data_IF_662317435449
#
_entry.id   IF_662317435449
#
_cell.length_a   1.000
_cell.length_b   1.000
_cell.length_c   1.000
_cell.angle_alpha   90.00
_cell.angle_beta   90.00
_cell.angle_gamma   90.00
#
_symmetry.space_group_name_H-M   'P 1'
#
loop_
_entity.id
_entity.type
_entity.pdbx_description
1 polymer ?
#
# COMPACT_ATOMS: atom_id res chain seq x y z
N UNK A 1 -0.17 -64.38 14.86
CA UNK A 1 0.51 -63.58 13.79
C UNK A 1 -0.23 -62.35 14.44
N UNK A 2 0.24 -60.78 14.91
CA UNK A 2 0.06 -59.64 14.43
C UNK A 2 1.01 -58.98 14.95
N UNK A 3 1.64 -58.40 14.00
CA UNK A 3 2.76 -57.28 13.59
C UNK A 3 3.26 -56.38 15.20
N UNK A 4 4.12 -56.32 15.49
CA UNK A 4 5.22 -54.97 16.32
C UNK A 4 5.70 -54.40 15.36
N UNK A 5 4.86 -53.23 15.82
CA UNK A 5 5.75 -52.13 14.77
C UNK A 5 6.71 -51.25 15.37
N UNK A 6 7.81 -51.09 14.67
CA UNK A 6 9.39 -50.16 14.80
C UNK A 6 8.90 -49.18 15.02
N UNK A 7 9.11 -48.64 16.27
CA UNK A 7 9.43 -46.93 16.15
C UNK A 7 10.81 -46.81 15.73
N UNK A 8 10.92 -45.85 14.87
CA UNK A 8 12.12 -45.41 14.86
C UNK A 8 12.48 -43.91 15.47
N UNK A 9 13.29 -44.05 16.14
CA UNK A 9 14.03 -43.01 16.69
C UNK A 9 14.98 -42.44 15.48
N UNK A 10 14.74 -40.85 15.55
CA UNK A 10 14.81 -39.71 14.39
C UNK A 10 16.16 -39.17 15.60
N UNK A 11 17.47 -39.14 15.52
CA UNK A 11 18.66 -38.74 15.71
C UNK A 11 18.43 -37.30 15.48
N UNK A 12 18.14 -36.02 16.72
CA UNK A 12 18.39 -34.81 16.11
C UNK A 12 19.58 -34.50 16.32
N UNK A 13 20.21 -33.72 15.09
CA UNK A 13 21.51 -33.52 15.17
C UNK A 13 21.57 -31.93 15.38
N UNK A 14 22.83 -31.46 16.48
CA UNK A 14 22.36 -30.40 16.36
C UNK A 14 23.08 -29.29 15.90
N UNK A 15 22.69 -28.20 15.19
CA UNK A 15 23.04 -27.13 14.58
C UNK A 15 23.56 -26.19 15.23
N UNK A 16 24.85 -26.16 15.21
CA UNK A 16 25.36 -24.74 15.88
C UNK A 16 24.56 -23.71 16.23
N UNK A 17 23.97 -23.40 16.96
CA UNK A 17 23.82 -21.50 16.68
C UNK A 17 24.46 -20.66 16.62
N UNK A 18 25.11 -19.91 15.47
CA UNK A 18 25.37 -18.58 15.62
C UNK A 18 24.31 -17.73 16.23
N UNK A 19 24.97 -17.44 17.45
CA UNK A 19 24.37 -15.86 18.08
C UNK A 19 24.21 -15.00 16.93
N UNK A 20 23.11 -14.78 16.28
CA UNK A 20 22.01 -13.76 15.66
C UNK A 20 21.93 -12.79 16.73
N UNK A 21 22.54 -11.55 16.48
CA UNK A 21 21.92 -10.41 17.34
C UNK A 21 20.45 -10.43 16.72
N UNK A 22 19.84 -10.45 17.21
CA UNK A 22 18.98 -9.69 17.45
C UNK A 22 18.39 -8.28 17.11
N UNK A 23 18.63 -7.76 15.65
CA UNK A 23 18.78 -6.03 15.65
C UNK A 23 17.08 -5.49 15.22
N UNK A 24 16.83 -4.93 16.45
CA UNK A 24 15.71 -4.15 16.57
C UNK A 24 15.27 -2.96 15.93
N UNK A 25 16.31 -2.76 14.81
CA UNK A 25 16.30 -1.64 13.68
C UNK A 25 16.76 -2.26 12.70
N UNK A 26 16.33 -1.21 11.85
CA UNK A 26 16.61 -1.88 10.43
C UNK A 26 18.05 -1.18 9.71
N UNK A 27 19.31 -0.96 10.40
CA UNK A 27 20.52 -0.63 10.17
C UNK A 27 20.89 0.13 11.80
N UNK A 28 21.99 0.66 11.30
CA UNK A 28 23.12 0.76 10.37
C UNK A 28 23.63 -0.39 9.90
N UNK A 29 23.80 -0.73 9.08
CA UNK A 29 24.48 -2.13 8.93
C UNK A 29 26.34 -1.33 8.03
N UNK A 30 27.14 -2.52 8.43
CA UNK A 30 28.20 -2.37 8.19
C UNK A 30 28.76 -2.60 6.32
N UNK A 31 29.68 -1.58 5.85
CA UNK A 31 30.22 -1.68 4.58
C UNK A 31 30.82 -3.20 4.34
N UNK A 32 29.99 -4.22 3.41
CA UNK A 32 30.98 -5.47 2.94
C UNK A 32 31.32 -5.42 2.15
N UNK A 33 31.25 -4.71 1.05
CA UNK A 33 31.80 -4.12 -0.35
C UNK A 33 33.64 -4.31 -0.11
N UNK A 34 34.09 -5.43 -0.78
CA UNK A 34 35.70 -5.51 -0.86
C UNK A 34 36.95 -4.61 -1.49
N UNK A 35 37.22 -3.93 -1.06
CA UNK A 35 38.34 -3.07 -1.49
C UNK A 35 37.82 -2.07 -1.33
N UNK A 36 36.71 -1.77 -0.78
CA UNK A 36 35.78 -0.36 -0.46
C UNK A 36 37.10 0.80 0.58
N UNK A 37 37.57 1.74 -0.03
CA UNK A 37 38.69 3.04 0.42
C UNK A 37 37.87 4.26 0.88
N UNK A 38 36.41 3.99 1.09
CA UNK A 38 35.84 5.32 0.95
C UNK A 38 35.51 5.26 2.54
N UNK A 39 34.98 6.55 2.95
CA UNK A 39 34.65 6.86 4.69
C UNK A 39 33.22 6.41 5.11
N UNK A 40 32.41 5.74 4.07
CA UNK A 40 31.28 5.31 4.75
C UNK A 40 31.41 4.10 5.60
N UNK A 41 30.65 4.20 6.44
CA UNK A 41 30.30 3.35 7.67
C UNK A 41 28.97 2.38 7.97
N UNK A 42 28.47 3.28 7.11
CA UNK A 42 26.46 2.50 6.70
C UNK A 42 26.92 2.04 5.03
N UNK A 43 26.17 0.25 4.81
CA UNK A 43 25.77 0.88 3.42
C UNK A 43 24.55 0.35 3.15
N UNK A 44 23.44 1.11 4.45
CA UNK A 44 21.96 1.26 3.86
C UNK A 44 21.65 2.09 3.00
N UNK A 45 20.54 1.96 1.69
CA UNK A 45 20.94 2.38 1.06
C UNK A 45 19.42 2.49 0.14
N UNK A 46 18.56 3.54 0.69
CA UNK A 46 16.84 3.48 0.18
C UNK A 46 16.09 4.78 -0.09
N UNK A 47 16.54 5.60 -0.31
CA UNK A 47 16.31 7.20 0.13
C UNK A 47 15.02 7.24 -1.41
N UNK A 48 16.23 6.72 -2.35
CA UNK A 48 14.51 7.16 -3.93
C UNK A 48 13.14 6.30 -3.60
N UNK A 49 13.03 5.81 -2.46
CA UNK A 49 12.21 4.91 -2.46
C UNK A 49 11.27 5.81 -1.66
N UNK A 50 11.92 6.38 -0.48
CA UNK A 50 11.39 7.51 0.63
C UNK A 50 10.83 8.57 -0.63
N UNK A 51 11.82 8.91 -1.17
CA UNK A 51 11.22 10.67 -2.25
C UNK A 51 10.39 9.83 -3.25
N UNK A 52 9.97 8.75 -3.54
CA UNK A 52 8.58 8.24 -4.36
C UNK A 52 7.52 8.18 -3.13
N UNK A 53 7.84 7.60 -1.83
CA UNK A 53 6.43 8.10 -0.87
C UNK A 53 6.11 9.58 -0.78
N UNK A 54 7.11 10.48 -1.03
CA UNK A 54 6.53 11.41 -0.87
C UNK A 54 6.43 12.40 -1.94
N UNK A 55 6.66 11.88 -3.11
CA UNK A 55 6.11 12.00 -4.62
C UNK A 55 4.53 11.48 -4.43
N UNK A 56 4.49 10.32 -3.96
CA UNK A 56 2.66 10.16 -4.05
C UNK A 56 1.97 10.62 -2.98
N UNK A 57 2.35 11.05 -1.51
CA UNK A 57 1.63 12.20 -0.74
C UNK A 57 1.43 13.67 -1.30
N UNK A 58 2.48 13.96 -1.89
CA UNK A 58 2.41 15.41 -2.31
C UNK A 58 1.58 15.29 -3.36
N UNK A 59 1.19 13.81 -4.68
CA UNK A 59 0.20 14.27 -5.50
C UNK A 59 -0.84 13.67 -5.01
N UNK A 60 -1.38 13.07 -3.85
CA UNK A 60 -2.28 12.70 -3.23
C UNK A 60 -3.00 14.48 -2.74
N UNK A 61 -2.24 15.13 -2.14
CA UNK A 61 -2.58 16.42 -1.80
C UNK A 61 -2.87 17.48 -2.79
N UNK A 62 -1.91 17.11 -3.37
CA UNK A 62 -2.54 18.23 -4.97
C UNK A 62 -3.70 17.66 -5.93
N UNK A 63 -4.58 16.49 -5.59
CA UNK A 63 -5.80 15.40 -6.48
C UNK A 63 -6.70 16.12 -5.85
N UNK A 64 -6.41 16.87 -4.14
CA UNK A 64 -7.56 17.56 -3.19
C UNK A 64 -7.65 19.15 -3.79
N UNK A 65 -6.97 19.67 -4.95
CA UNK A 65 -6.97 20.89 -4.95
C UNK A 65 -7.54 21.28 -6.17
N UNK A 66 -8.07 20.57 -7.10
CA UNK A 66 -8.78 21.13 -8.17
C UNK A 66 -10.34 22.29 -7.85
N UNK A 67 -10.67 23.41 -8.42
CA UNK A 67 -11.73 24.02 -8.10
C UNK A 67 -12.56 24.05 -8.95
N UNK A 68 -13.43 23.19 -9.59
CA UNK A 68 -13.99 22.73 -10.27
C UNK A 68 -13.97 23.64 -11.64
N UNK A 69 -12.70 23.36 -12.48
CA UNK A 69 -12.17 23.00 -13.87
C UNK A 69 -11.17 24.38 -14.16
N UNK A 70 -11.56 25.53 -13.01
CA UNK A 70 -10.63 26.95 -13.45
C UNK A 70 -9.28 26.82 -13.29
N UNK A 71 -8.85 25.40 -12.51
CA UNK A 71 -7.83 25.98 -12.60
C UNK A 71 -6.90 24.25 -12.94
N UNK A 72 -7.94 23.49 -13.55
CA UNK A 72 -7.85 21.94 -14.37
C UNK A 72 -6.51 21.78 -15.23
N UNK A 73 -5.98 22.69 -16.31
CA UNK A 73 -4.85 22.64 -16.84
C UNK A 73 -3.08 23.09 -15.94
N UNK A 74 -3.32 23.81 -15.84
CA UNK A 74 -2.48 24.62 -14.32
C UNK A 74 -1.96 23.00 -13.24
N UNK A 75 -3.33 22.44 -12.29
CA UNK A 75 -2.83 21.71 -11.72
C UNK A 75 -2.59 20.54 -12.19
N UNK A 76 -3.16 19.61 -13.28
CA UNK A 76 -2.70 18.54 -13.81
C UNK A 76 -1.22 18.92 -14.51
N UNK A 77 -1.15 19.62 -14.57
CA UNK A 77 0.84 20.01 -15.32
C UNK A 77 0.82 19.78 -13.66
N UNK A 78 1.07 20.18 -12.66
CA UNK A 78 1.33 20.11 -11.65
C UNK A 78 1.57 18.66 -10.95
N UNK A 79 0.15 18.41 -11.05
CA UNK A 79 0.19 16.57 -10.51
C UNK A 79 1.07 15.55 -11.39
N UNK A 80 1.03 15.99 -12.91
CA UNK A 80 2.11 15.27 -13.68
C UNK A 80 3.52 15.48 -13.44
N UNK A 81 3.76 16.67 -12.74
CA UNK A 81 5.76 16.74 -12.24
C UNK A 81 5.54 15.60 -11.17
N UNK A 82 4.83 15.77 -10.36
CA UNK A 82 4.57 14.72 -9.17
C UNK A 82 4.95 13.48 -9.64
N UNK A 83 4.13 13.34 -10.92
CA UNK A 83 3.78 11.55 -11.25
C UNK A 83 5.04 11.22 -12.27
N UNK A 84 5.25 11.72 -13.40
CA UNK A 84 6.05 11.66 -14.15
C UNK A 84 7.74 12.27 -14.20
N UNK A 85 8.07 12.93 -13.00
CA UNK A 85 9.26 13.81 -12.66
C UNK A 85 9.39 15.36 -12.73
N UNK A 86 10.38 15.14 -12.34
CA UNK A 86 10.34 17.46 -13.04
C UNK A 86 12.36 17.56 -12.91
N UNK A 87 12.49 17.94 -14.07
CA UNK A 87 13.91 18.46 -14.10
C UNK A 87 14.05 19.36 -12.89
N UNK A 88 13.14 19.74 -12.28
CA UNK A 88 13.15 21.05 -11.57
C UNK A 88 13.07 20.23 -10.06
N UNK A 89 14.16 20.82 -8.99
CA UNK A 89 13.24 20.24 -7.91
C UNK A 89 12.01 20.49 -7.13
N UNK A 90 11.66 19.78 -7.02
CA UNK A 90 10.32 19.78 -6.80
C UNK A 90 10.07 20.17 -4.91
N UNK A 91 9.35 21.22 -4.90
CA UNK A 91 9.01 21.06 -2.92
C UNK A 91 8.18 20.13 -2.67
N UNK A 92 8.27 19.39 -1.48
CA UNK A 92 8.00 18.73 -0.84
C UNK A 92 6.02 19.19 -0.05
N UNK A 93 4.73 18.76 -0.65
CA UNK A 93 3.60 19.35 -0.41
C UNK A 93 2.83 17.93 0.74
N UNK A 94 3.64 17.47 0.90
CA UNK A 94 3.06 16.20 1.75
C UNK A 94 4.42 15.48 2.12
N UNK A 95 4.71 14.75 3.53
CA UNK A 95 4.43 15.50 4.55
C UNK A 95 4.82 16.51 4.42
N UNK A 96 4.86 17.64 5.31
CA UNK A 96 5.23 19.19 5.55
C UNK A 96 5.65 19.36 6.77
N UNK A 97 6.11 20.44 7.59
CA UNK A 97 6.67 20.38 9.19
C UNK A 97 4.98 21.05 9.76
N UNK A 98 4.67 20.63 10.25
CA UNK A 98 3.98 21.53 11.80
C UNK A 98 3.76 21.67 13.20
N UNK A 99 3.36 22.44 13.93
CA UNK A 99 3.17 22.65 14.94
C UNK A 99 3.49 21.08 15.80
N UNK A 100 5.00 21.11 16.85
CA UNK A 100 5.14 19.73 17.28
C UNK A 100 5.54 18.85 16.47
N UNK A 101 5.71 18.79 15.40
CA UNK A 101 6.52 17.37 14.47
C UNK A 101 7.41 18.28 13.49
N UNK A 102 8.31 19.06 13.38
CA UNK A 102 9.05 19.88 12.59
C UNK A 102 10.08 18.11 11.56
N UNK A 103 9.67 18.03 10.45
CA UNK A 103 10.10 17.68 8.94
C UNK A 103 11.54 18.37 8.75
N UNK A 104 13.01 17.74 8.44
CA UNK A 104 14.13 17.82 7.62
C UNK A 104 14.26 18.08 6.62
N UNK A 105 13.71 17.26 5.56
CA UNK A 105 13.57 17.51 4.38
C UNK A 105 12.46 18.45 3.98
N UNK A 106 12.73 19.71 2.85
CA UNK A 106 11.85 20.57 1.93
C UNK A 106 11.66 20.21 0.68
N UNK A 107 12.47 19.60 0.17
CA UNK A 107 12.25 19.45 -1.31
C UNK A 107 12.84 17.63 -1.86
N UNK A 108 12.36 16.92 -2.98
CA UNK A 108 12.54 15.84 -3.06
C UNK A 108 13.99 15.62 -3.64
N UNK A 109 14.61 16.42 -3.77
CA UNK A 109 16.32 16.46 -4.27
C UNK A 109 16.78 16.27 -3.00
N UNK A 110 16.59 16.47 -1.67
CA UNK A 110 17.27 16.30 -0.60
C UNK A 110 17.22 14.93 -0.20
N UNK A 111 15.89 14.32 -0.84
CA UNK A 111 16.12 12.63 -0.26
C UNK A 111 16.46 12.05 -1.30
N UNK A 112 16.26 12.46 -2.57
CA UNK A 112 17.27 11.66 -3.76
C UNK A 112 16.32 12.18 -5.16
N UNK A 113 17.44 12.73 -5.99
CA UNK A 113 17.46 13.44 -7.25
C UNK A 113 16.78 12.45 -8.00
N UNK A 114 15.82 13.03 -9.32
CA UNK A 114 15.44 12.50 -10.41
C UNK A 114 14.57 11.49 -10.08
N UNK A 115 14.06 11.02 -9.16
CA UNK A 115 12.55 10.06 -8.87
C UNK A 115 11.66 10.54 -9.24
N UNK A 116 10.80 9.38 -10.19
CA UNK A 116 9.62 9.68 -10.51
C UNK A 116 8.46 8.45 -9.77
N UNK A 117 7.09 8.74 -10.08
CA UNK A 117 6.20 7.84 -10.06
C UNK A 117 6.45 6.74 -10.78
N UNK A 118 5.93 7.60 -12.34
CA UNK A 118 5.43 6.92 -13.28
C UNK A 118 6.16 5.73 -13.98
N UNK A 119 7.67 5.75 -13.73
CA UNK A 119 8.58 4.66 -14.00
C UNK A 119 8.56 3.54 -13.13
N UNK A 120 7.68 3.49 -11.82
CA UNK A 120 7.95 2.41 -11.24
C UNK A 120 6.28 1.56 -10.66
N UNK A 121 5.08 2.52 -11.26
CA UNK A 121 3.87 2.38 -11.50
C UNK A 121 3.84 1.19 -12.91
N UNK A 122 3.02 0.15 -11.95
CA UNK A 122 2.13 -1.07 -12.54
C UNK A 122 1.71 -0.45 -13.87
N UNK A 123 2.06 -1.45 -14.22
CA UNK A 123 1.74 -1.18 -16.07
C UNK A 123 0.62 -2.90 -16.86
N UNK A 124 0.28 -3.58 -15.95
CA UNK A 124 -0.51 -4.58 -16.45
C UNK A 124 -1.91 -4.00 -16.65
N UNK A 125 -2.74 -4.92 -17.25
CA UNK A 125 -4.57 -4.10 -17.00
C UNK A 125 -4.47 -4.09 -16.05
N UNK A 126 -5.84 -3.33 -15.64
CA UNK A 126 -6.74 -3.10 -14.76
C UNK A 126 -8.25 -3.17 -15.04
N UNK A 127 -8.71 -4.01 -14.82
CA UNK A 127 -10.02 -4.63 -15.35
C UNK A 127 -11.05 -4.11 -13.81
N UNK A 128 -10.87 -3.46 -12.99
CA UNK A 128 -10.84 -3.19 -11.72
C UNK A 128 -11.74 -1.76 -12.43
N UNK A 129 -10.96 -0.92 -13.01
CA UNK A 129 -10.91 0.24 -13.68
C UNK A 129 -12.36 0.12 -14.84
N UNK A 130 -12.67 1.18 -15.37
CA UNK A 130 -13.59 1.09 -16.73
C UNK A 130 -12.33 1.37 -17.88
N UNK A 131 -12.95 0.47 -19.17
CA UNK A 131 -12.28 1.19 -20.62
C UNK A 131 -10.83 -0.02 -20.62
N UNK A 132 -10.45 -0.98 -20.14
CA UNK A 132 -9.53 -1.70 -20.23
C UNK A 132 -8.01 -1.48 -20.21
N UNK A 133 -8.04 -0.28 -19.65
CA UNK A 133 -6.95 0.67 -18.92
C UNK A 133 -6.01 -0.59 -18.46
N UNK A 134 -4.72 0.11 -18.67
CA UNK A 134 -3.36 -0.35 -17.90
C UNK A 134 -3.36 0.11 -16.84
N UNK A 135 -2.87 -0.10 -15.11
CA UNK A 135 -2.45 0.58 -14.27
C UNK A 135 -2.33 2.03 -14.51
N UNK A 136 -0.90 2.54 -15.07
CA UNK A 136 -0.88 3.15 -15.77
C UNK A 136 -1.57 4.43 -16.51
N UNK A 137 -2.16 3.71 -17.39
CA UNK A 137 -3.97 4.60 -17.87
C UNK A 137 -4.47 4.95 -16.80
N UNK A 138 -4.77 4.14 -15.93
CA UNK A 138 -5.91 4.49 -14.54
C UNK A 138 -5.60 5.54 -14.08
N UNK A 139 -4.34 5.57 -13.74
CA UNK A 139 -3.74 6.52 -12.40
C UNK A 139 -3.38 7.96 -13.07
N UNK A 140 -3.34 8.19 -14.39
CA UNK A 140 -3.41 9.27 -15.82
C UNK A 140 -4.87 9.82 -15.91
N UNK A 141 -5.90 9.09 -15.88
CA UNK A 141 -7.50 9.29 -16.42
C UNK A 141 -7.80 9.56 -14.97
N UNK A 142 -7.36 9.07 -13.94
CA UNK A 142 -7.59 9.93 -12.19
C UNK A 142 -7.24 11.18 -11.95
N UNK A 143 -5.85 11.31 -12.70
CA UNK A 143 -5.07 12.76 -12.34
C UNK A 143 -5.70 13.74 -13.45
N UNK A 144 -6.10 13.79 -14.38
CA UNK A 144 -7.30 14.42 -15.23
C UNK A 144 -8.42 14.52 -15.14
N UNK A 145 -9.01 13.71 -14.50
CA UNK A 145 -10.39 13.51 -13.97
C UNK A 145 -9.99 14.61 -12.59
N UNK A 146 -9.11 14.31 -11.44
CA UNK A 146 -8.90 15.30 -10.13
C UNK A 146 -8.57 16.52 -10.59
N UNK A 147 -8.10 17.11 -11.63
CA UNK A 147 -7.71 18.34 -11.91
C UNK A 147 -8.66 19.09 -12.21
N UNK A 148 -9.97 18.57 -12.96
CA UNK A 148 -11.09 19.14 -13.49
C UNK A 148 -12.84 19.28 -11.84
N UNK A 149 -12.39 18.28 -11.09
CA UNK A 149 -13.36 17.98 -9.61
C UNK A 149 -12.47 19.11 -8.52
N UNK A 150 -13.81 19.64 -7.89
CA UNK A 150 -13.83 20.76 -6.83
C UNK A 150 -13.50 19.87 -5.54
N UNK A 151 -12.31 20.59 -5.53
CA UNK A 151 -11.56 19.74 -4.26
C UNK A 151 -11.64 17.96 -4.45
N UNK A 152 -11.22 17.58 -6.04
CA UNK A 152 -11.22 16.19 -5.73
C UNK A 152 -12.03 15.65 -5.61
N UNK A 153 -13.20 15.94 -5.51
CA UNK A 153 -14.68 15.38 -5.22
C UNK A 153 -15.46 15.24 -6.46
N UNK A 154 -15.65 14.34 -7.33
CA UNK A 154 -16.67 13.87 -8.17
C UNK A 154 -18.26 13.80 -7.80
N UNK A 155 -19.28 14.86 -7.01
CA UNK A 155 -20.45 14.44 -6.91
C UNK A 155 -21.64 13.56 -7.17
N UNK A 156 -21.49 13.50 -8.89
CA UNK A 156 -21.48 13.16 -9.98
C UNK A 156 -21.56 11.29 -10.47
N UNK A 157 -20.30 10.83 -10.27
CA UNK A 157 -20.05 9.41 -10.64
C UNK A 157 -19.23 9.22 -9.34
N UNK A 158 -19.49 10.11 -7.92
CA UNK A 158 -19.08 8.93 -6.69
C UNK A 158 -17.76 8.78 -6.55
N UNK A 159 -16.87 9.87 -7.17
CA UNK A 159 -15.27 9.24 -6.98
C UNK A 159 -14.56 10.67 -5.80
N UNK A 160 -13.75 10.52 -4.89
CA UNK A 160 -12.69 11.10 -4.50
C UNK A 160 -11.24 10.78 -4.82
N UNK A 161 -11.18 11.47 -5.55
CA UNK A 161 -9.72 11.38 -6.61
C UNK A 161 -8.62 11.05 -5.85
N UNK A 162 -8.78 12.07 -4.45
CA UNK A 162 -7.31 11.81 -3.66
C UNK A 162 -7.71 10.71 -3.06
N UNK A 163 -8.25 10.03 -2.57
CA UNK A 163 -8.75 8.79 -1.67
C UNK A 163 -7.94 8.06 -2.89
N UNK A 164 -8.75 7.65 -4.50
CA UNK A 164 -8.42 6.60 -5.15
C UNK A 164 -6.75 6.68 -5.62
N UNK A 165 -6.12 7.85 -6.08
CA UNK A 165 -4.95 7.62 -6.18
C UNK A 165 -3.89 7.27 -5.42
N UNK A 166 -4.16 7.66 -3.86
CA UNK A 166 -3.32 7.43 -2.86
C UNK A 166 -3.35 6.05 -2.44
N UNK A 167 -4.80 5.53 -2.19
CA UNK A 167 -5.09 4.00 -2.43
C UNK A 167 -4.28 3.23 -2.80
N UNK A 168 -4.56 3.16 -4.40
CA UNK A 168 -4.28 2.97 -5.26
C UNK A 168 -2.48 2.51 -5.97
N UNK A 169 -2.04 3.66 -5.90
CA UNK A 169 -0.64 3.97 -5.53
C UNK A 169 0.20 3.08 -4.75
N UNK A 170 -0.73 3.04 -3.60
CA UNK A 170 0.27 2.36 -2.69
C UNK A 170 0.42 0.50 -2.98
N UNK A 171 -0.82 0.21 -3.77
CA UNK A 171 -0.41 -1.23 -4.37
C UNK A 171 0.64 -1.32 -5.91
N UNK A 172 0.17 -0.30 -6.43
CA UNK A 172 0.46 0.12 -7.92
C UNK A 172 2.34 0.10 -7.94
N UNK A 173 2.70 0.59 -6.63
CA UNK A 173 4.01 1.21 -6.82
C UNK A 173 4.81 0.40 -5.67
N UNK A 174 4.38 0.84 -4.37
CA UNK A 174 5.96 0.12 -3.18
C UNK A 174 5.78 -1.12 -3.34
N UNK A 175 4.04 -1.18 -2.90
CA UNK A 175 3.85 -3.17 -3.24
C UNK A 175 4.25 -3.71 -4.44
N UNK A 176 3.58 -3.48 -5.76
CA UNK A 176 4.12 -4.46 -6.89
C UNK A 176 5.71 -4.65 -6.88
N UNK A 177 6.15 -3.13 -6.72
CA UNK A 177 7.97 -3.19 -7.43
C UNK A 177 8.26 -3.87 -6.30
N UNK A 178 8.17 -3.94 -4.83
CA UNK A 178 8.87 -4.48 -3.41
C UNK A 178 8.45 -6.29 -3.93
N UNK A 179 7.40 -6.85 -4.09
CA UNK A 179 7.07 -8.32 -4.02
C UNK A 179 7.23 -9.08 -5.66
N UNK A 180 7.06 -7.97 -6.38
CA UNK A 180 7.25 -8.45 -7.81
C UNK A 180 8.72 -8.05 -8.93
N UNK A 181 9.59 -7.14 -8.36
CA UNK A 181 10.42 -7.18 -8.87
C UNK A 181 11.91 -7.03 -7.68
N UNK A 182 11.96 -6.60 -6.96
CA UNK A 182 13.10 -6.48 -5.34
C UNK A 182 13.42 -7.79 -5.34
N UNK A 183 12.19 -8.33 -4.42
CA UNK A 183 12.06 -9.78 -3.39
C UNK A 183 11.52 -11.00 -4.22
N UNK A 184 11.88 -10.83 -5.73
CA UNK A 184 11.48 -11.91 -6.55
C UNK A 184 12.88 -11.66 -7.58
N UNK A 185 12.33 -11.27 -8.90
CA UNK A 185 13.58 -11.31 -10.28
C UNK A 185 14.98 -11.35 -9.96
N UNK A 186 14.94 -10.41 -8.47
CA UNK A 186 16.51 -9.58 -8.39
C UNK A 186 16.68 -10.34 -7.26
N UNK A 187 16.24 -11.13 -6.64
CA UNK A 187 17.07 -12.56 -5.50
C UNK A 187 17.55 -13.43 -5.96
N UNK A 188 17.62 -13.36 -7.55
CA UNK A 188 18.59 -14.67 -8.59
C UNK A 188 19.99 -14.39 -8.19
N UNK A 189 20.69 -15.34 -8.34
CA UNK A 189 22.01 -15.41 -8.16
C UNK A 189 23.24 -14.89 -8.84
N UNK A 190 22.62 -14.60 -10.13
CA UNK A 190 23.23 -13.70 -11.22
C UNK A 190 22.59 -12.09 -11.47
N UNK A 191 21.83 -11.74 -10.76
CA UNK A 191 21.30 -10.45 -10.75
C UNK A 191 21.23 -9.85 -9.24
N UNK A 192 22.73 -8.22 -9.90
CA UNK A 192 23.18 -7.74 -8.73
C UNK A 192 23.57 -8.53 -7.83
N UNK A 193 24.66 -9.56 -7.49
CA UNK A 193 25.21 -10.48 -6.52
C UNK A 193 25.57 -9.42 -5.52
N UNK A 194 26.02 -10.42 -4.76
CA UNK A 194 26.29 -9.94 -3.14
C UNK A 194 27.79 -9.73 -2.94
N UNK A 195 28.53 -10.62 -4.25
CA UNK A 195 30.30 -10.62 -3.97
C UNK A 195 30.64 -9.22 -4.92
N UNK A 196 29.81 -8.42 -5.35
CA UNK A 196 29.60 -7.54 -6.30
C UNK A 196 29.73 -6.07 -5.91
N UNK A 197 30.08 -4.82 -6.25
CA UNK A 197 29.71 -3.78 -5.64
C UNK A 197 28.77 -3.31 -6.35
N UNK A 198 27.15 -2.50 -6.01
CA UNK A 198 26.08 -2.60 -7.13
C UNK A 198 26.57 -1.70 -8.75
N UNK A 199 27.54 -0.65 -8.60
CA UNK A 199 28.13 -0.22 -9.44
C UNK A 199 29.71 0.56 -9.08
N UNK A 200 30.53 0.69 -9.68
CA UNK A 200 31.26 1.46 -9.27
C UNK A 200 31.85 2.46 -8.44
N UNK A 201 32.44 2.38 -7.06
CA UNK A 201 32.56 3.64 -6.25
C UNK A 201 31.32 3.15 -5.33
N UNK A 202 30.30 2.09 -5.42
CA UNK A 202 29.27 1.92 -3.93
C UNK A 202 29.71 1.00 -3.15
N UNK A 203 29.44 1.80 -1.77
CA UNK A 203 29.90 1.58 -0.71
C UNK A 203 28.43 0.14 -0.30
N UNK A 204 27.87 -0.34 -1.13
CA UNK A 204 27.01 -1.63 -1.11
C UNK A 204 27.32 -2.37 -1.91
N UNK A 205 26.45 -3.51 -1.72
CA UNK A 205 26.67 -4.83 -2.57
C UNK A 205 25.55 -4.80 -3.34
N UNK A 206 25.31 -5.68 -4.47
CA UNK A 206 24.40 -5.53 -5.57
C UNK A 206 23.20 -5.85 -4.86
N UNK A 207 23.25 -6.82 -3.55
CA UNK A 207 22.08 -7.75 -3.00
C UNK A 207 21.65 -6.72 -1.99
N UNK A 208 22.86 -6.23 -1.01
CA UNK A 208 22.26 -5.02 -0.05
C UNK A 208 21.64 -3.98 -0.71
N UNK A 209 22.03 -3.49 -1.49
CA UNK A 209 20.81 -2.33 -2.22
C UNK A 209 19.54 -2.92 -3.06
N UNK A 210 19.54 -3.99 -3.61
CA UNK A 210 18.16 -4.74 -3.28
C UNK A 210 17.32 -4.68 -2.35
N UNK A 211 17.89 -5.20 -1.61
CA UNK A 211 17.13 -5.51 -0.31
C UNK A 211 16.54 -4.26 0.33
N UNK A 212 17.85 -3.26 0.45
CA UNK A 212 17.03 -1.98 0.88
C UNK A 212 16.23 -1.20 0.38
N UNK A 213 16.49 -1.00 -1.28
CA UNK A 213 15.17 -0.84 -2.18
C UNK A 213 13.82 -1.23 -1.66
N UNK A 214 14.01 -2.93 -1.55
CA UNK A 214 12.33 -2.98 -1.13
C UNK A 214 12.24 -2.84 0.33
N UNK A 215 13.12 -2.84 1.54
CA UNK A 215 12.63 -2.29 2.56
C UNK A 215 11.99 -0.67 2.36
N UNK A 216 12.57 0.14 1.54
CA UNK A 216 12.36 1.61 1.46
C UNK A 216 11.32 1.86 0.78
N UNK A 217 10.17 0.98 0.05
CA UNK A 217 8.91 0.83 -0.35
C UNK A 217 8.03 0.27 0.80
N UNK A 218 8.22 -0.41 1.58
CA UNK A 218 7.47 -0.36 3.09
C UNK A 218 7.08 0.62 3.44
N UNK A 219 8.37 1.10 3.60
CA UNK A 219 8.14 3.12 3.99
C UNK A 219 7.93 2.80 5.89
N UNK A 220 8.62 1.80 6.69
CA UNK A 220 8.71 1.45 7.42
C UNK A 220 9.91 2.64 8.40
N UNK A 221 9.50 3.01 9.39
CA UNK A 221 11.06 3.94 9.91
C UNK A 221 12.05 2.81 10.70
N UNK A 222 13.24 3.28 10.27
CA UNK A 222 14.22 2.26 10.61
C UNK A 222 14.28 1.67 12.14
N UNK A 223 13.67 2.38 12.87
CA UNK A 223 13.78 1.57 14.63
C UNK A 223 11.89 1.37 14.37
N UNK A 224 10.97 1.32 13.57
CA UNK A 224 9.89 0.89 13.65
C UNK A 224 9.75 -0.35 14.66
N UNK A 225 10.68 -1.64 14.44
CA UNK A 225 10.42 -2.61 15.63
C UNK A 225 10.54 -2.31 17.02
N UNK A 226 11.24 -1.24 17.53
CA UNK A 226 10.58 -0.94 18.73
C UNK A 226 9.57 -0.41 19.52
N UNK A 227 9.22 0.46 18.36
CA UNK A 227 7.58 0.93 18.75
C UNK A 227 6.38 0.12 18.49
N UNK A 228 5.13 0.27 19.27
CA UNK A 228 4.37 -0.46 18.90
C UNK A 228 3.59 -0.28 18.11
N UNK A 229 2.12 -0.88 17.68
CA UNK A 229 1.59 -0.75 16.41
C UNK A 229 0.44 0.65 16.53
N UNK A 230 0.38 0.97 17.96
CA UNK A 230 -0.37 2.73 17.94
C UNK A 230 1.01 3.40 17.94
N UNK A 231 1.97 3.63 18.12
CA UNK A 231 3.64 4.33 18.02
C UNK A 231 3.77 4.91 16.91
N UNK A 232 3.48 3.30 15.62
CA UNK A 232 4.01 3.40 14.24
C UNK A 232 2.86 4.22 13.47
N UNK A 233 1.47 3.80 14.13
CA UNK A 233 0.42 4.44 13.69
C UNK A 233 0.55 5.95 13.71
N UNK A 234 1.17 6.18 15.13
CA UNK A 234 0.57 7.98 15.15
C UNK A 234 1.88 8.56 14.88
N UNK A 235 3.32 7.98 14.69
CA UNK A 235 4.41 8.86 13.70
C UNK A 235 4.20 9.15 12.21
N UNK A 236 3.30 8.26 11.69
CA UNK A 236 2.55 8.77 10.27
C UNK A 236 1.97 9.37 10.46
N UNK A 237 1.18 9.65 11.53
CA UNK A 237 0.13 10.90 11.28
C UNK A 237 0.52 11.87 11.75
N UNK A 238 2.03 12.19 11.99
CA UNK A 238 2.53 12.86 13.03
C UNK A 238 2.19 13.81 14.58
N UNK A 239 1.93 12.53 14.94
CA UNK A 239 0.98 13.41 16.37
C UNK A 239 2.21 12.86 17.80
N UNK A 240 2.99 12.13 17.62
CA UNK A 240 4.12 12.13 18.29
C UNK A 240 5.76 12.11 17.89
N UNK A 241 6.20 13.13 18.12
CA UNK A 241 7.25 13.26 18.25
C UNK A 241 8.64 12.54 18.79
N UNK A 242 8.36 12.33 20.07
CA UNK A 242 8.65 11.78 20.62
C UNK A 242 9.07 9.84 20.35
N UNK A 243 8.53 9.80 19.86
CA UNK A 243 8.33 8.20 18.91
C UNK A 243 8.88 7.99 18.21
N UNK A 244 8.73 8.93 17.06
CA UNK A 244 9.27 9.27 15.73
C UNK A 244 10.84 9.99 16.04
N UNK A 245 11.48 10.47 16.58
CA UNK A 245 12.77 11.32 16.59
C UNK A 245 13.87 10.36 17.41
N UNK A 246 14.27 9.45 17.19
CA UNK A 246 14.55 8.23 16.99
C UNK A 246 16.13 8.51 17.57
N UNK A 247 16.30 9.75 16.86
CA UNK A 247 18.28 10.23 17.00
C UNK A 247 18.05 11.45 18.39
N UNK A 248 17.07 11.86 18.60
CA UNK A 248 16.76 12.85 19.36
C UNK A 248 17.18 14.24 19.22
N UNK A 249 17.35 14.53 18.32
CA UNK A 249 17.68 16.06 17.57
C UNK A 249 16.35 16.93 17.49
N UNK A 250 15.15 16.74 17.98
CA UNK A 250 13.73 17.23 17.79
C UNK A 250 13.55 17.43 16.10
N UNK A 251 14.25 16.85 15.31
CA UNK A 251 13.24 17.08 13.95
C UNK A 251 13.18 15.88 13.01
N UNK A 252 12.51 15.66 12.36
CA UNK A 252 12.44 13.70 12.06
C UNK A 252 13.21 14.01 10.98
N UNK A 253 13.96 12.93 10.46
CA UNK A 253 14.32 12.89 8.82
C UNK A 253 13.36 11.94 8.64
N UNK A 254 13.18 12.19 7.35
CA UNK A 254 11.59 11.08 6.46
C UNK A 254 12.50 9.93 5.59
N UNK A 255 13.70 10.02 5.83
CA UNK A 255 14.71 8.82 5.25
C UNK A 255 14.57 7.44 6.51
N UNK A 256 14.27 7.80 7.96
CA UNK A 256 15.02 6.63 9.22
C UNK A 256 13.81 7.16 9.92
N UNK A 257 13.04 8.37 10.17
CA UNK A 257 12.15 8.20 11.09
C UNK A 257 10.57 8.23 11.04
N UNK A 258 10.32 8.51 9.87
CA UNK A 258 8.77 8.76 9.39
C UNK A 258 8.12 7.33 8.91
N UNK A 259 7.15 7.36 9.29
CA UNK A 259 6.46 5.82 8.81
C UNK A 259 5.44 6.05 7.47
N UNK A 260 5.31 5.82 6.15
CA UNK A 260 4.53 5.76 5.24
C UNK A 260 3.28 5.30 4.88
N UNK A 261 2.63 5.51 3.86
CA UNK A 261 1.67 4.50 3.65
C UNK A 261 1.31 2.91 3.94
N UNK A 262 2.12 2.91 3.30
CA UNK A 262 2.35 0.96 3.37
C UNK A 262 2.19 0.10 4.98
N UNK A 263 3.36 0.96 5.27
CA UNK A 263 3.23 0.86 6.75
C UNK A 263 2.64 0.97 8.28
N UNK A 264 2.37 2.31 7.83
CA UNK A 264 1.12 2.98 8.55
C UNK A 264 -0.51 1.79 8.30
N UNK A 265 -0.55 1.19 7.02
CA UNK A 265 -1.68 0.28 6.87
C UNK A 265 -1.61 -0.69 7.87
N UNK A 266 -0.05 -1.47 7.62
CA UNK A 266 0.03 -2.60 8.38
C UNK A 266 0.03 -2.50 9.72
N UNK A 267 0.35 -1.56 10.77
CA UNK A 267 0.52 -0.82 11.74
C UNK A 267 -1.29 -0.75 12.37
N UNK A 268 -1.73 -0.14 11.42
CA UNK A 268 -3.43 0.27 11.39
C UNK A 268 -4.50 -1.08 11.91
N UNK A 269 -3.91 -2.08 10.96
CA UNK A 269 -4.54 -3.41 11.26
C UNK A 269 -4.05 -4.45 12.69
N UNK A 270 -3.14 -4.18 13.10
CA UNK A 270 -2.29 -4.35 14.23
C UNK A 270 -2.97 -3.69 15.65
N UNK A 271 -3.55 -2.95 15.24
CA UNK A 271 -3.92 -1.70 16.50
C UNK A 271 -5.61 -2.87 16.70
N UNK A 272 -5.31 -3.85 16.15
CA UNK A 272 -6.22 -4.72 16.69
C UNK A 272 -6.15 -5.72 17.67
N UNK A 273 -4.91 -6.00 17.98
CA UNK A 273 -4.15 -6.74 18.80
C UNK A 273 -4.33 -8.76 17.90
N UNK A 274 -5.20 -8.72 17.02
CA UNK A 274 -4.93 -9.57 16.15
C UNK A 274 -3.96 -10.19 15.22
N UNK A 275 -3.20 -9.38 14.98
CA UNK A 275 -2.59 -9.35 14.03
C UNK A 275 -1.05 -8.60 14.79
N UNK A 276 0.21 -8.98 13.29
CA UNK A 276 1.56 -8.72 13.74
C UNK A 276 1.99 -8.57 12.56
N UNK A 277 1.47 -7.85 11.43
CA UNK A 277 1.96 -7.53 10.37
C UNK A 277 3.28 -6.44 9.85
N UNK A 278 2.98 -5.38 10.71
CA UNK A 278 4.29 -4.46 10.78
C UNK A 278 5.18 -4.82 11.56
N UNK A 279 5.30 -5.87 12.33
CA UNK A 279 6.60 -6.46 13.40
C UNK A 279 6.87 -7.27 12.15
N UNK A 280 6.23 -8.24 11.88
CA UNK A 280 6.26 -9.45 11.25
C UNK A 280 7.09 -9.10 9.62
N UNK A 281 6.72 -8.17 8.89
CA UNK A 281 7.00 -7.57 7.89
C UNK A 281 8.69 -7.02 8.10
N UNK A 282 8.63 -6.41 9.03
CA UNK A 282 10.25 -5.21 9.41
C UNK A 282 10.97 -6.31 10.00
N UNK A 283 10.62 -7.04 10.48
CA UNK A 283 11.76 -8.48 11.48
C UNK A 283 12.35 -9.14 10.04
N UNK A 284 10.92 -9.71 9.33
CA UNK A 284 11.97 -10.15 8.20
C UNK A 284 12.85 -9.46 7.23
N UNK A 285 12.62 -8.48 7.38
CA UNK A 285 13.19 -7.43 6.60
C UNK A 285 14.85 -7.00 7.02
N UNK A 286 14.67 -6.92 8.44
CA UNK A 286 16.09 -7.12 9.46
C UNK A 286 16.44 -8.37 9.30
N UNK A 287 15.95 -9.62 9.33
CA UNK A 287 16.79 -10.96 9.42
C UNK A 287 17.41 -10.77 7.79
N UNK A 288 16.58 -10.40 6.87
CA UNK A 288 17.45 -11.00 5.25
C UNK A 288 18.51 -9.94 5.53
N UNK A 289 18.17 -8.70 5.68
CA UNK A 289 19.66 -7.82 5.60
C UNK A 289 20.73 -7.87 6.33
N UNK A 290 20.73 -9.08 7.61
CA UNK A 290 21.49 -9.40 8.26
C UNK A 290 22.47 -10.46 7.88
N UNK A 291 21.40 -11.33 7.32
CA UNK A 291 21.32 -12.43 6.53
C UNK A 291 22.59 -12.13 5.51
N UNK A 292 22.48 -11.37 4.39
CA UNK A 292 23.17 -10.50 3.66
C UNK A 292 24.78 -10.19 4.27
N UNK A 293 24.82 -9.17 4.87
CA UNK A 293 25.75 -8.44 5.47
C UNK A 293 26.46 -9.87 6.44
N UNK A 294 26.47 -11.09 6.61
CA UNK A 294 27.15 -11.95 7.32
C UNK A 294 27.70 -12.62 6.34
N UNK A 295 27.38 -12.62 5.16
CA UNK A 295 27.83 -13.17 3.80
C UNK A 295 29.64 -12.09 3.35
N UNK A 296 29.44 -11.00 4.51
CA UNK A 296 31.02 -10.36 4.06
C UNK A 296 31.01 -9.82 2.75
N UNK A 297 30.64 -9.63 1.68
CA UNK A 297 31.08 -9.43 0.52
C UNK A 297 31.22 -10.74 -0.52
N UNK A 298 31.05 -11.55 0.33
CA UNK A 298 30.87 -12.77 -0.68
C UNK A 298 29.37 -13.25 -1.29
N UNK A 299 29.69 -14.07 -2.36
CA UNK A 299 28.04 -14.45 -3.50
C UNK A 299 27.51 -15.53 -1.76
N UNK A 300 26.13 -14.80 -1.85
CA UNK A 300 25.25 -15.91 -1.40
C UNK A 300 25.45 -17.38 -1.40
N UNK A 301 25.14 -18.11 -0.88
CA UNK A 301 25.17 -19.74 -1.07
C UNK A 301 24.19 -19.73 -1.44
N UNK A 302 23.32 -20.71 -2.00
CA UNK A 302 21.90 -21.97 -2.89
C UNK A 302 21.74 -22.08 -1.21
N UNK A 303 21.82 -22.42 -0.08
CA UNK A 303 21.54 -22.73 1.49
C UNK A 303 21.19 -20.52 1.75
N UNK A 304 21.83 -19.92 1.87
CA UNK A 304 21.58 -18.52 2.65
C UNK A 304 20.26 -17.76 1.29
N UNK A 305 20.66 -17.83 0.34
CA UNK A 305 19.95 -17.51 -1.19
C UNK A 305 18.40 -18.04 -0.87
N UNK A 306 18.08 -19.42 -0.18
CA UNK A 306 16.70 -19.68 0.23
C UNK A 306 16.61 -19.24 1.08
N UNK A 307 16.87 -19.13 2.17
CA UNK A 307 16.44 -18.33 3.50
C UNK A 307 15.71 -17.07 2.89
N UNK A 308 17.04 -16.38 2.40
CA UNK A 308 16.67 -14.76 1.91
C UNK A 308 15.10 -15.16 1.23
N UNK A 309 14.91 -16.16 -0.10
CA UNK A 309 13.88 -16.26 -0.58
C UNK A 309 12.62 -16.41 0.23
N UNK A 310 12.66 -17.39 1.65
CA UNK A 310 11.99 -17.13 2.37
C UNK A 310 11.52 -15.68 3.59
N UNK A 311 12.23 -15.05 3.91
CA UNK A 311 11.94 -14.14 4.32
C UNK A 311 11.25 -13.12 3.34
N UNK A 312 11.85 -13.07 1.82
CA UNK A 312 10.76 -12.44 1.04
C UNK A 312 9.49 -12.65 0.64
N UNK A 313 9.24 -14.18 0.86
CA UNK A 313 8.03 -14.67 0.85
C UNK A 313 7.31 -14.02 2.32
N UNK A 314 7.45 -14.46 3.27
CA UNK A 314 7.18 -13.91 4.49
C UNK A 314 6.56 -12.07 4.52
N UNK A 315 7.67 -11.57 4.02
CA UNK A 315 7.41 -10.06 3.68
C UNK A 315 5.64 -9.64 2.22
N UNK A 316 6.03 -10.81 0.85
CA UNK A 316 5.36 -10.63 0.44
C UNK A 316 3.53 -10.90 0.87
N UNK A 317 3.67 -12.30 1.51
CA UNK A 317 2.40 -12.57 2.04
C UNK A 317 1.76 -11.52 2.80
N UNK A 318 2.68 -11.69 4.33
CA UNK A 318 2.09 -10.54 4.95
C UNK A 318 1.80 -9.17 4.35
N UNK A 319 2.31 -8.41 3.33
CA UNK A 319 2.09 -7.13 2.95
C UNK A 319 0.79 -7.48 2.28
N UNK A 320 0.42 -8.58 1.20
CA UNK A 320 -0.99 -8.91 0.58
C UNK A 320 -2.05 -9.23 1.27
N UNK A 321 -2.03 -9.55 2.39
CA UNK A 321 -2.86 -9.63 3.66
C UNK A 321 -3.05 -7.97 4.29
N UNK A 322 -2.38 -7.26 4.40
CA UNK A 322 -2.18 -5.51 4.90
C UNK A 322 -3.60 -5.07 3.69
N UNK A 323 -3.32 -5.18 2.47
CA UNK A 323 -4.31 -4.80 1.73
C UNK A 323 -5.29 -5.44 1.36
N UNK A 324 -6.11 -6.67 1.92
CA UNK A 324 -6.64 -7.31 1.96
C UNK A 324 -7.67 -6.89 3.16
N UNK A 325 -6.99 -6.77 4.33
CA UNK A 325 -7.88 -6.12 5.36
C UNK A 325 -7.67 -4.55 5.02
N UNK A 326 -7.25 -3.76 4.75
CA UNK A 326 -7.26 -2.38 4.44
C UNK A 326 -8.78 -2.47 3.77
N UNK A 327 -8.94 -3.74 2.65
CA UNK A 327 -10.02 -3.67 1.38
C UNK A 327 -11.34 -4.07 2.36
N UNK A 328 -10.98 -5.02 3.33
CA UNK A 328 -12.52 -5.80 3.86
C UNK A 328 -12.97 -4.17 4.77
N UNK A 329 -11.77 -3.42 5.48
CA UNK A 329 -12.60 -2.63 6.53
C UNK A 329 -13.14 -1.24 5.87
N UNK A 330 -12.98 -1.09 4.20
CA UNK A 330 -13.27 0.08 3.42
C UNK A 330 -14.55 -0.55 3.05
N UNK A 331 -14.93 -1.59 2.85
CA UNK A 331 -16.29 -2.29 2.37
C UNK A 331 -16.88 -1.79 3.70
N UNK A 332 -17.00 -2.32 4.68
CA UNK A 332 -17.84 -2.17 6.13
C UNK A 332 -17.88 -0.52 6.35
N UNK A 333 -17.14 0.03 5.93
CA UNK A 333 -17.05 1.67 5.90
C UNK A 333 -18.43 2.45 5.47
N UNK A 334 -17.99 1.86 3.40
CA UNK A 334 -18.83 2.19 2.49
C UNK A 334 -20.49 1.57 3.33
N UNK A 335 -20.44 0.12 3.96
CA UNK A 335 -22.03 -0.35 4.23
C UNK A 335 -22.42 0.84 5.66
N UNK A 336 -21.64 1.34 5.99
CA UNK A 336 -22.26 2.05 7.52
C UNK A 336 -22.90 3.62 6.71
N UNK A 337 -21.87 3.68 5.58
CA UNK A 337 -22.26 5.12 5.12
C UNK A 337 -23.17 5.12 4.50
N UNK A 338 -23.48 3.81 4.04
CA UNK A 338 -25.00 3.76 3.08
C UNK A 338 -26.25 3.83 4.28
N UNK A 339 -25.77 3.03 5.28
CA UNK A 339 -27.24 3.48 6.75
C UNK A 339 -27.03 4.58 6.93
N UNK A 340 -26.24 5.73 6.66
CA UNK A 340 -26.17 7.10 7.57
C UNK A 340 -26.59 7.98 6.61
N UNK A 341 -26.44 7.62 5.19
CA UNK A 341 -27.15 8.30 4.24
C UNK A 341 -28.82 8.19 4.03
N UNK A 342 -29.38 6.89 4.53
CA UNK A 342 -30.66 6.12 4.35
C UNK A 342 -31.10 7.09 5.95
N UNK A 343 -30.75 7.23 6.96
CA UNK A 343 -31.18 7.50 8.20
C UNK A 343 -31.11 9.32 8.45
N UNK A 344 -30.20 9.94 7.32
CA UNK A 344 -29.75 11.71 7.49
C UNK A 344 -31.14 12.61 7.68
N UNK A 345 -31.47 13.55 8.67
CA UNK A 345 -32.45 13.86 9.10
C UNK A 345 -33.15 15.09 7.92
N UNK A 346 -31.96 15.69 7.27
CA UNK A 346 -32.04 16.53 6.39
C UNK A 346 -30.91 16.52 5.25
N UNK A 347 -31.17 17.52 4.07
CA UNK A 347 -30.59 17.19 3.20
C UNK A 347 -29.23 17.72 3.50
N UNK A 348 -28.72 18.43 4.54
CA UNK A 348 -27.52 18.89 4.81
C UNK A 348 -26.65 17.94 5.25
N UNK A 349 -27.32 17.34 6.25
CA UNK A 349 -26.60 15.59 6.92
C UNK A 349 -26.39 14.71 6.05
N UNK A 350 -27.56 14.88 5.10
CA UNK A 350 -27.63 13.66 3.44
C UNK A 350 -26.26 14.23 2.77
N UNK A 351 -25.80 15.42 2.18
CA UNK A 351 -25.32 15.61 1.79
C UNK A 351 -23.42 15.43 2.72
N UNK A 352 -23.35 15.49 3.67
CA UNK A 352 -22.21 15.17 4.84
C UNK A 352 -21.91 14.13 4.71
N UNK A 353 -22.96 13.27 4.64
CA UNK A 353 -23.65 11.53 4.61
C UNK A 353 -22.80 11.11 3.35
N UNK A 354 -23.04 11.63 2.04
CA UNK A 354 -22.53 11.38 1.32
C UNK A 354 -21.15 11.69 0.32
N UNK A 355 -20.58 12.65 1.03
CA UNK A 355 -18.87 13.23 0.76
C UNK A 355 -18.34 12.03 1.81
N UNK A 356 -18.94 11.43 2.84
CA UNK A 356 -18.01 10.49 3.57
C UNK A 356 -18.32 9.45 3.10
N UNK A 357 -19.65 8.58 2.44
CA UNK A 357 -19.33 7.69 1.53
C UNK A 357 -18.62 7.53 0.33
N UNK A 358 -18.62 8.40 -0.68
CA UNK A 358 -17.37 8.72 -1.68
C UNK A 358 -16.19 8.75 -1.35
N UNK A 359 -15.81 9.21 -0.01
CA UNK A 359 -14.21 9.39 0.42
C UNK A 359 -14.16 7.80 0.59
N UNK A 360 -14.92 6.72 1.36
CA UNK A 360 -14.81 5.71 2.17
C UNK A 360 -14.76 4.89 0.91
N UNK A 361 -15.05 4.80 -0.18
CA UNK A 361 -15.81 4.15 -1.71
C UNK A 361 -14.86 4.22 -2.57
N UNK A 362 -13.70 5.44 -2.50
CA UNK A 362 -12.22 5.85 -3.10
C UNK A 362 -11.37 5.22 -2.66
N UNK A 363 -11.55 5.25 -0.91
CA UNK A 363 -10.87 4.13 -0.34
C UNK A 363 -10.88 2.62 -0.87
N UNK A 364 -12.21 2.24 -0.45
CA UNK A 364 -12.18 0.71 -0.48
C UNK A 364 -11.70 0.57 -2.64
N UNK A 365 -12.04 1.23 -3.00
CA UNK A 365 -11.96 0.99 -4.61
C UNK A 365 -10.07 1.04 -5.00
N UNK A 366 -9.70 2.01 -4.64
CA UNK A 366 -8.45 2.15 -4.58
C UNK A 366 -7.67 0.54 -4.06
N UNK A 367 -8.10 0.36 -2.89
CA UNK A 367 -7.67 -0.48 -1.97
C UNK A 367 -7.92 -2.43 -2.84
N UNK A 368 -8.92 -2.13 -3.70
CA UNK A 368 -9.32 -3.61 -4.09
C UNK A 368 -8.10 -3.48 -5.29
N UNK A 369 -8.04 -2.23 -5.99
CA UNK A 369 -7.16 -2.24 -7.30
C UNK A 369 -5.75 -2.24 -6.78
N UNK A 370 -5.32 -2.22 -5.88
CA UNK A 370 -3.73 -2.35 -5.42
C UNK A 370 -3.37 -3.43 -4.66
N UNK A 371 -4.88 -4.71 -4.17
CA UNK A 371 -4.41 -5.78 -4.28
C UNK A 371 -4.27 -6.80 -5.19
N UNK A 372 -4.71 -5.91 -6.72
CA UNK A 372 -4.54 -6.83 -7.92
C UNK A 372 -3.44 -6.34 -8.59
N UNK A 373 -2.39 -5.39 -7.67
CA UNK A 373 -1.07 -5.12 -8.63
C UNK A 373 0.09 -5.77 -8.22
N UNK A 374 -0.44 -6.71 -7.34
CA UNK A 374 1.13 -7.63 -6.97
C UNK A 374 1.49 -8.89 -8.21
N UNK A 375 2.13 -9.45 -7.45
CA UNK A 375 2.41 -11.09 -8.58
C UNK A 375 1.43 -11.73 -8.84
N UNK A 376 0.77 -12.12 -7.63
CA UNK A 376 -0.07 -13.34 -7.20
C UNK A 376 -1.71 -12.96 -8.63
N UNK A 377 -1.74 -13.60 -9.14
CA UNK A 377 -3.06 -13.69 -10.22
C UNK A 377 -4.59 -14.22 -9.09
N UNK A 378 -5.10 -13.82 -8.49
CA UNK A 378 -6.16 -13.93 -7.67
C UNK A 378 -7.56 -14.40 -8.42
N UNK A 379 -7.33 -14.71 -9.73
CA UNK A 379 -8.34 -15.54 -10.00
C UNK A 379 -9.53 -15.02 -9.94
N UNK A 380 -10.66 -15.80 -9.61
CA UNK A 380 -12.16 -15.57 -9.22
C UNK A 380 -12.48 -14.31 -8.63
N UNK A 381 -11.76 -14.41 -7.52
CA UNK A 381 -11.77 -13.59 -6.16
C UNK A 381 -11.51 -12.23 -7.15
N UNK A 382 -10.49 -12.00 -7.74
CA UNK A 382 -10.36 -10.60 -8.34
C UNK A 382 -11.93 -9.84 -8.65
N UNK A 383 -12.32 -11.04 -10.19
CA UNK A 383 -13.36 -10.81 -11.05
C UNK A 383 -14.78 -10.82 -10.06
N UNK A 384 -15.05 -11.55 -8.75
CA UNK A 384 -15.69 -11.31 -7.69
C UNK A 384 -15.97 -10.03 -7.45
N UNK A 385 -14.64 -9.63 -6.59
CA UNK A 385 -14.57 -8.30 -6.24
C UNK A 385 -14.96 -6.98 -6.53
N UNK A 386 -14.47 -7.04 -8.20
CA UNK A 386 -14.42 -6.28 -9.30
C UNK A 386 -16.01 -6.06 -9.49
N UNK A 387 -16.66 -7.16 -9.63
CA UNK A 387 -18.19 -6.69 -9.75
C UNK A 387 -19.05 -6.84 -8.60
N UNK A 388 -18.84 -7.35 -7.52
CA UNK A 388 -19.45 -6.26 -6.44
C UNK A 388 -19.54 -4.91 -6.19
N UNK A 389 -18.08 -4.76 -6.19
CA UNK A 389 -17.21 -2.95 -5.92
C UNK A 389 -18.25 -2.67 -7.33
N UNK A 390 -17.90 -2.63 -8.53
CA UNK A 390 -18.37 -2.57 -9.59
C UNK A 390 -17.08 -0.90 -10.00
N UNK A 391 -17.32 -0.44 -11.10
CA UNK A 391 -16.60 0.59 -11.66
C UNK A 391 -16.90 1.88 -11.07
N UNK A 392 -18.17 2.36 -10.35
CA UNK A 392 -18.46 3.39 -9.42
C UNK A 392 -19.34 2.78 -8.56
N UNK A 393 -19.70 3.66 -7.49
CA UNK A 393 -20.50 3.58 -6.66
C UNK A 393 -21.79 4.17 -6.92
N UNK A 394 -22.38 3.68 -6.27
CA UNK A 394 -23.95 3.72 -6.51
C UNK A 394 -23.99 5.38 -5.65
N UNK A 395 -24.86 6.40 -7.01
CA UNK A 395 -24.88 7.52 -6.71
C UNK A 395 -26.59 8.21 -6.02
N UNK A 396 -26.32 9.20 -5.60
CA UNK A 396 -28.23 9.56 -5.34
C UNK A 396 -29.00 9.81 -5.85
N UNK A 397 -29.01 9.60 -7.55
CA UNK A 397 -29.96 9.80 -8.70
C UNK A 397 -29.90 7.52 -9.14
N UNK A 398 -29.57 6.92 -8.00
CA UNK A 398 -29.26 5.70 -8.19
C UNK A 398 -28.43 4.77 -9.48
N UNK A 399 -28.09 5.66 -10.30
CA UNK A 399 -27.29 5.02 -10.84
C UNK A 399 -25.71 4.95 -10.42
N UNK A 400 -24.81 4.47 -11.44
CA UNK A 400 -23.18 3.83 -11.19
C UNK A 400 -22.83 3.72 -12.62
N UNK A 401 -21.32 4.09 -12.06
CA UNK A 401 -20.62 3.76 -13.80
C UNK A 401 -20.47 2.45 -14.49
N UNK A 402 -20.58 2.47 -15.30
CA UNK A 402 -21.23 1.04 -16.11
C UNK A 402 -20.18 0.92 -16.94
N UNK A 403 -19.36 2.18 -17.88
CA UNK A 403 -18.14 2.42 -18.43
C UNK A 403 -17.57 3.58 -19.23
N UNK A 404 -17.06 3.91 -20.01
CA UNK A 404 -16.59 5.26 -20.60
C UNK A 404 -17.13 4.90 -22.07
N UNK A 405 -17.25 5.91 -22.55
CA UNK A 405 -17.55 6.46 -23.79
C UNK A 405 -15.94 7.10 -24.49
N UNK A 406 -16.38 7.03 -25.76
CA UNK A 406 -15.18 6.95 -26.83
C UNK A 406 -14.41 8.25 -26.51
N UNK A 407 -14.64 9.17 -25.97
CA UNK A 407 -14.00 10.83 -25.15
C UNK A 407 -13.30 10.59 -24.09
N UNK A 408 -13.47 8.86 -23.02
CA UNK A 408 -13.19 8.86 -21.99
C UNK A 408 -14.12 9.49 -20.87
N UNK A 409 -15.15 9.74 -20.88
CA UNK A 409 -15.74 10.23 -19.80
C UNK A 409 -17.28 9.12 -19.79
N UNK A 410 -17.30 9.00 -18.17
CA UNK A 410 -17.65 7.96 -17.84
C UNK A 410 -18.96 7.97 -17.79
N UNK A 411 -19.38 6.38 -18.36
CA UNK A 411 -21.29 6.34 -18.80
C UNK A 411 -21.67 5.36 -17.60
N UNK A 412 -23.14 6.23 -17.25
CA UNK A 412 -24.05 5.78 -16.28
C UNK A 412 -24.87 5.16 -16.35
N UNK A 413 -25.55 3.90 -17.57
CA UNK A 413 -26.50 3.52 -18.24
C UNK A 413 -27.05 2.37 -17.32
N UNK A 414 -26.85 2.04 -16.03
CA UNK A 414 -27.47 1.35 -15.01
C UNK A 414 -27.77 1.94 -13.52
N UNK A 415 -28.51 1.07 -12.89
CA UNK A 415 -28.97 1.51 -11.80
C UNK A 415 -29.02 0.75 -10.82
N UNK A 416 -29.10 0.61 -9.36
CA UNK A 416 -28.66 -0.36 -8.28
C UNK A 416 -29.56 0.38 -7.03
N UNK A 417 -30.21 -0.65 -6.40
CA UNK A 417 -31.06 0.32 -4.76
C UNK A 417 -29.71 0.34 -4.09
N UNK A 418 -29.67 1.28 -2.84
CA UNK A 418 -29.49 1.31 -2.11
C UNK A 418 -28.47 0.09 -1.53
N UNK A 419 -29.84 -0.65 -1.23
CA UNK A 419 -29.88 -1.52 -0.22
C UNK A 419 -29.08 -3.06 -0.75
N UNK A 420 -29.43 -2.92 -2.18
CA UNK A 420 -28.43 -3.81 -2.96
C UNK A 420 -27.20 -3.94 -3.20
N UNK A 421 -26.55 -2.09 -3.12
CA UNK A 421 -25.45 -1.87 -2.90
C UNK A 421 -24.69 -2.20 -1.77
N UNK A 422 -25.47 -1.95 -0.73
CA UNK A 422 -25.14 -2.66 0.21
C UNK A 422 -24.73 -3.70 0.77
N UNK A 423 -25.73 -4.81 0.48
CA UNK A 423 -25.32 -6.32 0.65
C UNK A 423 -24.41 -6.33 -0.47
N UNK A 424 -24.20 -5.91 -1.70
CA UNK A 424 -22.53 -5.94 -1.94
C UNK A 424 -21.27 -5.56 -1.01
N UNK A 425 -21.38 -4.76 -0.32
CA UNK A 425 -20.44 -4.61 0.32
C UNK A 425 -20.13 -5.71 1.50
N UNK A 426 -21.36 -6.66 1.94
CA UNK A 426 -21.28 -7.40 2.90
C UNK A 426 -20.92 -8.49 2.07
N UNK A 427 -21.27 -8.48 0.75
CA UNK A 427 -20.52 -9.77 -0.08
C UNK A 427 -19.08 -9.72 -0.25
N UNK A 428 -18.47 -8.43 -0.02
CA UNK A 428 -17.02 -8.00 -0.44
C UNK A 428 -16.43 -8.50 1.26
N UNK A 429 -17.17 -8.42 2.08
CA UNK A 429 -16.38 -8.48 3.31
C UNK A 429 -16.24 -10.19 3.48
N UNK A 430 -17.13 -10.73 3.34
CA UNK A 430 -17.50 -12.40 3.00
C UNK A 430 -16.50 -13.16 2.54
N UNK A 431 -16.39 -12.54 0.96
CA UNK A 431 -15.45 -12.74 0.46
C UNK A 431 -13.73 -12.43 0.10
N UNK A 432 -13.69 -11.76 1.04
CA UNK A 432 -12.40 -11.43 1.25
C UNK A 432 -11.66 -12.20 2.87
N UNK A 433 -13.05 -12.50 3.88
CA UNK A 433 -12.62 -13.13 4.98
C UNK A 433 -12.31 -14.38 4.70
N UNK A 434 -13.18 -14.93 3.65
CA UNK A 434 -12.96 -16.59 3.24
C UNK A 434 -11.92 -16.06 1.88
N UNK A 435 -11.22 -15.71 1.59
CA UNK A 435 -10.22 -15.74 0.35
C UNK A 435 -8.59 -15.97 1.35
N UNK A 436 -8.92 -14.90 1.92
CA UNK A 436 -7.47 -14.38 2.82
C UNK A 436 -7.62 -14.45 4.37
N UNK A 437 -8.59 -15.43 4.76
CA UNK A 437 -8.28 -15.40 6.43
C UNK A 437 -8.25 -14.03 7.01
N UNK A 438 -9.37 -12.77 6.75
CA UNK A 438 -9.05 -11.33 7.29
C UNK A 438 -9.14 -11.76 9.02
N UNK A 439 -8.55 -11.15 9.84
CA UNK A 439 -8.24 -11.61 11.17
C UNK A 439 -8.44 -10.50 11.79
N UNK A 440 -8.22 -9.14 11.17
CA UNK A 440 -7.98 -7.81 12.07
C UNK A 440 -9.48 -7.49 12.43
N UNK A 441 -10.41 -7.44 10.96
CA UNK A 441 -11.63 -7.60 10.76
C UNK A 441 -12.40 -6.23 11.12
N UNK A 442 -11.55 -5.21 11.10
CA UNK A 442 -11.67 -3.60 11.19
C UNK A 442 -13.33 -3.48 10.57
N UNK A 443 -13.96 -2.45 11.31
CA UNK A 443 -15.21 -2.51 10.68
C UNK A 443 -16.33 -3.37 10.21
N UNK A 444 -15.82 -4.82 10.50
CA UNK A 444 -16.99 -6.43 9.85
C UNK A 444 -18.18 -5.82 10.57
N UNK A 445 -19.02 -5.93 9.04
CA UNK A 445 -20.67 -5.93 9.06
C UNK A 445 -20.97 -7.11 8.52
N UNK A 446 -20.13 -8.45 8.75
CA UNK A 446 -20.77 -9.48 8.35
C UNK A 446 -22.27 -10.39 8.75
N UNK A 447 -22.19 -9.77 10.13
CA UNK A 447 -23.35 -10.21 10.93
C UNK A 447 -24.54 -9.91 11.02
N UNK A 448 -24.96 -8.46 9.72
CA UNK A 448 -25.88 -8.15 9.22
C UNK A 448 -26.31 -8.48 7.83
N UNK A 449 -25.59 -9.78 6.89
CA UNK A 449 -25.90 -10.33 6.29
C UNK A 449 -27.38 -11.28 6.00
N UNK A 450 -27.61 -12.32 6.80
CA UNK A 450 -28.45 -12.98 7.10
C UNK A 450 -30.16 -11.56 6.83
N UNK A 451 -30.27 -10.85 7.77
CA UNK A 451 -30.96 -10.04 7.75
C UNK A 451 -31.25 -9.20 6.70
N UNK A 452 -30.24 -8.85 6.03
CA UNK A 452 -30.37 -7.95 4.43
C UNK A 452 -30.80 -8.60 3.42
N UNK A 453 -30.76 -10.35 3.66
CA UNK A 453 -30.74 -11.23 2.55
C UNK A 453 -32.18 -11.20 2.70
N UNK A 454 -32.93 -11.72 4.01
CA UNK A 454 -34.20 -11.89 4.54
C UNK A 454 -34.73 -10.23 4.02
N UNK A 455 -34.44 -9.13 4.43
CA UNK A 455 -35.12 -8.00 3.93
C UNK A 455 -35.58 -7.70 2.58
N UNK A 456 -34.66 -8.26 1.66
CA UNK A 456 -34.40 -7.73 0.37
C UNK A 456 -35.11 -9.38 -0.19
N UNK A 457 -35.59 -9.83 0.14
CA UNK A 457 -36.31 -10.86 -0.07
C UNK A 457 -38.20 -11.12 -0.29
N UNK A 458 -37.84 -10.32 0.96
CA UNK A 458 -39.87 -9.64 1.38
C UNK A 458 -39.94 -8.57 0.28
N UNK A 459 -38.86 -7.47 -0.46
CA UNK A 459 -39.57 -6.17 -1.02
C UNK A 459 -39.82 -7.11 -2.35
N UNK A 460 -40.01 -7.61 -2.75
CA UNK A 460 -40.34 -8.20 -4.06
C UNK A 460 -39.70 -8.05 -5.63
N UNK A 461 -38.47 -7.48 -5.13
CA UNK A 461 -37.52 -7.01 -6.11
C UNK A 461 -37.08 -8.19 -7.24
N UNK A 462 -37.90 -7.78 -8.13
CA UNK A 462 -37.59 -8.69 -9.62
C UNK A 462 -35.91 -7.80 -10.00
N UNK A 463 -34.82 -8.89 -9.77
CA UNK A 463 -33.63 -8.32 -10.52
C UNK A 463 -33.99 -8.23 -12.02
N UNK A 464 -33.20 -7.13 -12.32
CA UNK A 464 -33.66 -6.90 -14.08
C UNK A 464 -32.23 -6.95 -14.64
N UNK A 465 -32.47 -8.50 -15.29
CA UNK A 465 -30.40 -8.91 -15.79
C UNK A 465 -30.28 -7.52 -16.82
#
# INVERSE_FOLDING_TARGET
MNSLKLTTCIVAAALTAGTAFAADTYGPFPVTVKGYGGEKANSVAYSGQVARHVLHDSLKKLAGKGNGGANAAELEAQMLSYFNGSDKDLPIIAPVSKDGFPIKQTTVNELSSGKNIAGKFYDGAMPAWPGDMTGKEVVLHMIAQAAKADGGFDAANGYDYAQLISKFTMGAMPFSQAVDNYLDEKLGAGTKPNGEAYKDGAYYTGKEHVWDEAFGYFGAAAHSLTLSAEDNYNVAKMKDLAAADANGDGVIDLKTEYVFGPAYYAAGADKSGKTAYMQTITQAFIDGRSLIASAAGENLTDAQRAELQGYAKTIADNWEMVLAEATFKYAGSVYKDISALTEAADDAARAKAYRKYVKHWGELKGFAMALQSGKNNLGKTAVHLNRLIGYGPVTLDGTFVSGLDADGNFEKNRKMSWNSYQLHMLRVQELLANSFGIEARANDQTAELAGLVDSLSGDGGAETD
#
